data_IF_944019792689
#
_entry.id   IF_944019792689
#
_cell.length_a   1.000
_cell.length_b   1.000
_cell.length_c   1.000
_cell.angle_alpha   90.00
_cell.angle_beta   90.00
_cell.angle_gamma   90.00
#
_symmetry.space_group_name_H-M   'P 1'
#
loop_
_entity.id
_entity.type
_entity.pdbx_description
1 polymer ?
#
# COMPACT_ATOMS: atom_id res chain seq x y z
N UNK A 1 -6.93 -2.52 22.42
CA UNK A 1 -7.29 -1.43 22.02
C UNK A 1 -5.86 -0.49 22.57
N UNK A 2 -5.30 -0.53 23.76
CA UNK A 2 -3.72 0.33 24.35
C UNK A 2 -2.74 -0.07 23.28
N UNK A 3 -3.05 -1.31 22.64
CA UNK A 3 -1.45 -1.89 22.09
C UNK A 3 -2.25 -1.46 20.18
N UNK A 4 -3.39 -1.13 20.01
CA UNK A 4 -3.73 -0.20 18.59
C UNK A 4 -2.87 0.85 18.83
N UNK A 5 -3.28 1.88 19.53
CA UNK A 5 -3.13 3.08 20.03
C UNK A 5 -1.43 3.41 20.07
N UNK A 6 -0.81 2.35 20.75
CA UNK A 6 0.60 2.32 20.99
C UNK A 6 1.50 2.46 19.63
N UNK A 7 0.54 1.30 18.59
CA UNK A 7 1.45 1.16 17.72
C UNK A 7 1.14 2.21 16.20
N UNK A 8 0.08 2.91 16.40
CA UNK A 8 -0.09 4.01 15.72
C UNK A 8 0.73 5.29 16.08
N UNK A 9 0.75 5.48 17.73
CA UNK A 9 1.85 6.11 17.70
C UNK A 9 3.10 6.28 17.68
N UNK A 10 3.47 4.78 17.90
CA UNK A 10 4.93 4.51 17.21
C UNK A 10 5.61 5.08 15.45
N UNK A 11 4.22 4.51 14.77
CA UNK A 11 4.34 5.30 13.45
C UNK A 11 4.17 6.13 12.96
N UNK A 12 3.62 6.89 13.59
CA UNK A 12 3.97 8.35 13.18
C UNK A 12 5.15 9.08 13.91
N UNK A 13 5.32 8.38 15.32
CA UNK A 13 6.92 8.94 15.27
C UNK A 13 8.55 8.66 14.28
N UNK A 14 7.93 7.09 13.80
CA UNK A 14 8.81 7.20 13.12
C UNK A 14 8.73 7.58 11.64
N UNK A 15 7.64 7.94 11.19
CA UNK A 15 7.28 8.66 9.87
C UNK A 15 8.29 10.50 10.00
N UNK A 16 7.43 10.44 11.39
CA UNK A 16 8.19 11.97 11.72
C UNK A 16 9.84 11.78 11.88
N UNK A 17 10.08 10.68 11.86
CA UNK A 17 12.08 10.99 12.33
C UNK A 17 12.91 10.54 11.00
N UNK A 18 11.79 10.12 9.73
CA UNK A 18 12.22 9.52 8.44
C UNK A 18 12.19 11.00 7.17
N UNK A 19 13.11 12.05 8.15
CA UNK A 19 13.10 13.43 7.19
C UNK A 19 13.43 13.02 5.62
N UNK A 20 14.40 12.36 5.70
CA UNK A 20 14.96 11.84 4.07
C UNK A 20 13.81 11.00 3.35
N UNK A 21 13.04 10.38 3.51
CA UNK A 21 12.48 9.45 3.25
C UNK A 21 11.06 10.17 2.61
N UNK A 22 10.83 10.99 3.33
CA UNK A 22 9.77 12.31 3.35
C UNK A 22 9.86 12.97 1.75
N UNK A 23 10.92 14.13 2.30
CA UNK A 23 11.70 14.70 1.55
C UNK A 23 11.84 14.05 -0.18
N UNK A 24 12.41 12.78 -0.32
CA UNK A 24 12.77 12.17 -1.56
C UNK A 24 11.18 11.89 -2.01
N UNK A 25 10.42 11.21 -1.42
CA UNK A 25 9.14 10.83 -1.89
C UNK A 25 7.89 12.32 -2.17
N UNK A 26 8.33 13.26 -1.56
CA UNK A 26 7.66 14.38 -2.01
C UNK A 26 8.17 14.56 -3.34
N UNK A 27 9.59 15.28 -3.15
CA UNK A 27 10.50 15.47 -4.69
C UNK A 27 9.71 14.82 -6.37
N UNK A 28 9.67 13.00 -5.54
CA UNK A 28 8.86 12.31 -6.72
C UNK A 28 7.87 12.46 -7.10
N UNK A 29 6.78 12.75 -6.11
CA UNK A 29 5.49 13.64 -6.37
C UNK A 29 5.54 15.14 -7.10
N UNK A 30 6.28 15.77 -6.69
CA UNK A 30 6.37 16.82 -7.50
C UNK A 30 6.36 16.78 -8.95
N UNK A 31 7.40 16.18 -8.98
CA UNK A 31 8.32 15.96 -10.62
C UNK A 31 6.50 15.30 -11.69
N UNK A 32 6.15 14.28 -11.02
CA UNK A 32 5.42 13.65 -11.29
C UNK A 32 3.73 14.92 -11.70
N UNK A 33 3.50 15.46 -10.89
CA UNK A 33 2.86 16.41 -10.75
C UNK A 33 3.00 17.68 -11.94
N UNK A 34 3.93 17.60 -12.07
CA UNK A 34 5.17 19.04 -12.79
C UNK A 34 4.32 18.25 -14.41
N UNK A 35 4.85 17.13 -14.71
CA UNK A 35 5.26 16.42 -15.56
C UNK A 35 3.37 15.93 -16.36
N UNK A 36 2.04 15.81 -15.54
CA UNK A 36 1.07 15.88 -15.54
C UNK A 36 0.60 16.80 -16.43
N UNK A 37 1.16 18.45 -15.35
CA UNK A 37 0.09 19.71 -16.00
C UNK A 37 0.84 20.10 -17.41
N UNK A 38 2.01 19.46 -18.08
CA UNK A 38 2.38 19.87 -19.19
C UNK A 38 2.67 18.92 -20.68
N UNK A 39 1.19 18.04 -20.45
CA UNK A 39 0.72 17.23 -21.60
C UNK A 39 1.00 16.34 -22.33
N UNK A 40 2.63 16.26 -22.40
CA UNK A 40 3.38 15.55 -22.97
C UNK A 40 3.42 13.84 -22.98
N UNK A 41 2.05 13.57 -22.95
CA UNK A 41 1.60 12.56 -22.15
C UNK A 41 2.54 10.86 -21.95
N UNK A 42 3.20 11.01 -23.38
CA UNK A 42 4.32 9.29 -23.40
C UNK A 42 5.33 9.81 -22.23
N UNK A 43 6.48 11.14 -22.57
CA UNK A 43 7.03 10.82 -21.33
C UNK A 43 6.80 11.07 -19.80
N UNK A 44 5.04 11.51 -19.54
CA UNK A 44 4.47 11.48 -18.18
C UNK A 44 4.09 10.04 -17.60
N UNK A 45 3.72 9.04 -18.80
CA UNK A 45 3.28 8.14 -18.31
C UNK A 45 4.33 6.89 -17.81
N UNK A 46 5.69 7.22 -18.29
CA UNK A 46 6.65 6.72 -17.89
C UNK A 46 7.56 7.13 -16.76
N UNK A 47 7.17 8.30 -16.28
CA UNK A 47 8.01 9.10 -15.29
C UNK A 47 7.19 8.34 -14.15
N UNK A 48 5.69 8.65 -14.27
CA UNK A 48 4.50 8.39 -13.51
C UNK A 48 4.95 6.46 -12.79
N UNK A 49 4.83 6.13 -13.86
CA UNK A 49 5.13 4.76 -13.37
C UNK A 49 6.32 4.53 -12.88
N UNK A 50 7.67 4.92 -13.25
CA UNK A 50 9.21 5.01 -12.06
C UNK A 50 8.88 5.38 -10.69
N UNK A 51 7.86 6.24 -10.58
CA UNK A 51 8.26 7.33 -9.32
C UNK A 51 6.63 6.19 -8.09
N UNK A 52 6.00 5.81 -9.03
CA UNK A 52 5.17 4.69 -8.63
C UNK A 52 5.67 3.47 -7.75
N UNK A 53 6.80 3.17 -8.50
CA UNK A 53 7.39 1.78 -8.15
C UNK A 53 8.80 2.28 -7.35
N UNK A 54 9.15 3.42 -7.56
CA UNK A 54 9.96 3.72 -6.33
C UNK A 54 9.24 4.01 -5.34
N UNK A 55 8.05 4.69 -5.01
CA UNK A 55 6.90 4.50 -3.89
C UNK A 55 6.55 3.67 -3.02
N UNK A 56 6.25 2.64 -4.19
CA UNK A 56 5.75 1.18 -3.48
C UNK A 56 6.88 0.53 -3.08
N UNK A 57 8.06 0.56 -3.50
CA UNK A 57 8.93 -0.12 -3.10
C UNK A 57 9.88 0.54 -2.07
N UNK A 58 9.70 1.50 -1.74
CA UNK A 58 10.28 2.17 -0.85
C UNK A 58 8.95 2.03 0.64
N UNK A 59 7.80 2.25 0.16
CA UNK A 59 6.92 1.47 1.76
C UNK A 59 6.87 -0.19 2.03
N UNK A 60 7.20 -0.84 0.64
CA UNK A 60 7.38 -2.46 1.08
C UNK A 60 8.61 -2.64 2.11
N UNK A 61 9.75 -1.89 1.96
CA UNK A 61 11.37 -1.79 2.76
C UNK A 61 10.50 -1.60 3.91
N UNK A 62 9.64 -0.26 4.29
CA UNK A 62 9.36 0.02 5.93
C UNK A 62 8.61 -1.52 6.27
N UNK A 63 7.64 -1.81 5.88
CA UNK A 63 6.88 -2.60 6.13
C UNK A 63 7.88 -4.16 6.58
N UNK A 64 9.19 -4.45 5.39
CA UNK A 64 9.85 -5.68 6.07
C UNK A 64 10.27 -4.98 7.15
N UNK A 65 11.33 -3.58 7.37
CA UNK A 65 12.05 -3.45 8.37
C UNK A 65 11.53 -3.51 9.54
N UNK A 66 9.86 -3.19 9.46
CA UNK A 66 9.42 -3.14 11.06
C UNK A 66 9.17 -4.87 11.00
N UNK A 67 8.60 -5.45 10.37
CA UNK A 67 8.86 -6.96 10.48
C UNK A 67 9.96 -7.61 10.78
N UNK A 68 11.03 -7.30 10.51
CA UNK A 68 12.35 -7.36 11.43
C UNK A 68 12.65 -7.03 12.74
N UNK A 69 11.43 -5.78 13.33
CA UNK A 69 11.79 -5.44 14.65
C UNK A 69 12.51 -4.10 14.39
N UNK A 70 13.14 -3.44 13.20
CA UNK A 70 13.94 -2.48 12.82
C UNK A 70 13.50 -1.34 13.16
N UNK A 71 13.73 -0.72 13.81
CA UNK A 71 13.67 0.48 13.99
C UNK A 71 14.31 2.06 12.82
N UNK A 72 15.18 1.17 12.12
CA UNK A 72 15.76 1.79 11.27
C UNK A 72 15.09 1.90 10.00
N UNK A 73 15.63 3.23 9.03
CA UNK A 73 15.06 3.68 7.75
C UNK A 73 15.38 2.99 6.80
N UNK A 74 14.79 3.03 5.61
CA UNK A 74 15.45 1.81 4.57
C UNK A 74 16.12 3.34 3.56
N UNK A 75 17.28 2.65 3.64
CA UNK A 75 18.33 3.74 2.83
C UNK A 75 18.10 3.42 1.26
N UNK A 76 17.79 4.65 0.76
CA UNK A 76 17.43 5.22 -0.90
C UNK A 76 18.34 5.02 -1.11
N UNK A 77 19.97 4.00 -1.22
CA UNK A 77 21.14 4.18 -1.99
C UNK A 77 20.68 3.47 -3.01
N UNK A 78 19.87 2.35 -3.06
CA UNK A 78 20.14 1.75 -4.89
C UNK A 78 18.34 1.40 -5.39
N UNK A 79 18.37 2.62 -5.81
CA UNK A 79 17.28 2.91 -7.00
C UNK A 79 16.59 1.54 -7.61
N UNK A 80 17.67 1.20 -8.07
CA UNK A 80 17.76 -0.54 -8.66
C UNK A 80 16.66 -1.22 -7.84
N UNK A 81 16.79 -1.51 -6.49
CA UNK A 81 16.00 -2.24 -5.42
C UNK A 81 14.85 -1.71 -5.74
N UNK A 82 15.02 -0.87 -4.97
CA UNK A 82 13.43 -0.39 -4.74
C UNK A 82 12.53 -0.59 -6.19
N UNK A 83 13.17 -0.03 -7.28
CA UNK A 83 12.15 -0.08 -8.48
C UNK A 83 12.05 -1.45 -8.58
N UNK A 84 12.92 -2.36 -8.46
CA UNK A 84 12.58 -3.51 -8.62
C UNK A 84 11.63 -4.30 -7.57
N UNK A 85 11.46 -3.99 -6.22
CA UNK A 85 10.39 -4.53 -4.82
C UNK A 85 9.13 -3.97 -5.36
N UNK A 86 8.89 -2.43 -6.10
CA UNK A 86 7.76 -2.08 -6.50
C UNK A 86 7.21 -2.22 -7.34
N UNK A 87 8.08 -3.05 -8.24
CA UNK A 87 7.29 -4.01 -9.50
C UNK A 87 6.72 -4.97 -9.11
N UNK A 88 7.74 -5.81 -8.05
CA UNK A 88 7.32 -6.89 -7.53
C UNK A 88 5.71 -6.70 -7.06
N UNK A 89 5.94 -5.65 -6.30
CA UNK A 89 4.52 -5.51 -5.78
C UNK A 89 3.54 -5.43 -6.55
N UNK A 90 3.73 -4.12 -6.99
CA UNK A 90 2.87 -3.81 -8.29
C UNK A 90 1.93 -5.09 -9.24
N UNK A 91 2.88 -5.92 -9.66
CA UNK A 91 2.72 -7.28 -10.31
C UNK A 91 1.95 -8.49 -9.18
N UNK A 92 2.41 -8.28 -8.40
CA UNK A 92 1.49 -8.77 -7.09
C UNK A 92 -0.31 -8.58 -7.20
N UNK A 93 -0.05 -6.70 -6.81
CA UNK A 93 -1.39 -5.83 -6.97
C UNK A 93 -2.32 -6.18 -8.49
N UNK A 94 -1.63 -5.97 -9.34
CA UNK A 94 -2.26 -6.49 -10.95
C UNK A 94 -2.97 -7.84 -10.79
N UNK A 95 -2.07 -8.57 -10.38
CA UNK A 95 -2.80 -10.38 -10.46
C UNK A 95 -3.77 -10.66 -9.65
N UNK A 96 -3.59 -9.82 -8.35
CA UNK A 96 -4.67 -10.17 -7.39
C UNK A 96 -6.08 -9.35 -7.78
N UNK A 97 -5.49 -8.55 -8.79
CA UNK A 97 -7.39 -7.17 -9.23
C UNK A 97 -7.62 -8.33 -10.53
N UNK A 98 -7.04 -9.01 -11.41
CA UNK A 98 -7.83 -9.52 -12.32
C UNK A 98 -9.02 -10.48 -12.26
N UNK A 99 -9.48 -11.32 -11.07
CA UNK A 99 -10.86 -11.54 -11.08
C UNK A 99 -11.92 -10.34 -10.52
N UNK A 100 -11.29 -9.16 -10.20
CA UNK A 100 -12.22 -8.29 -10.18
C UNK A 100 -12.39 -7.52 -11.23
N UNK A 101 -11.29 -7.03 -11.54
CA UNK A 101 -11.62 -6.44 -13.19
C UNK A 101 -12.60 -7.01 -13.97
N UNK A 102 -12.06 -8.76 -14.27
CA UNK A 102 -12.94 -9.58 -14.93
C UNK A 102 -14.74 -9.63 -14.31
N UNK A 103 -15.01 -9.45 -12.82
CA UNK A 103 -15.81 -9.54 -12.86
C UNK A 103 -16.68 -8.36 -12.86
N UNK A 104 -16.19 -6.91 -12.59
CA UNK A 104 -16.35 -5.27 -13.02
C UNK A 104 -16.89 -4.82 -14.11
N UNK A 105 -15.95 -6.17 -15.18
CA UNK A 105 -16.42 -5.88 -17.03
C UNK A 105 -17.25 -6.43 -17.17
N UNK A 106 -17.65 -7.75 -16.87
CA UNK A 106 -19.14 -8.84 -16.81
C UNK A 106 -20.01 -8.07 -16.31
N UNK A 107 -19.88 -7.37 -15.06
CA UNK A 107 -21.10 -6.84 -14.29
C UNK A 107 -21.71 -5.79 -15.01
N UNK A 108 -20.52 -4.79 -15.36
CA UNK A 108 -20.92 -3.62 -16.61
C UNK A 108 -22.35 -4.21 -17.93
N UNK A 109 -22.44 -4.94 -17.99
CA UNK A 109 -22.93 -5.95 -18.70
C UNK A 109 -24.49 -5.74 -18.64
N UNK A 110 -24.48 -6.19 -16.82
CA UNK A 110 -25.71 -6.35 -16.66
C UNK A 110 -25.93 -5.58 -15.15
N UNK A 111 -25.45 -4.87 -14.58
CA UNK A 111 -25.99 -4.38 -13.19
C UNK A 111 -26.70 -3.83 -12.88
N UNK A 112 -27.73 -2.80 -13.81
CA UNK A 112 -28.55 -1.84 -13.24
C UNK A 112 -29.67 -2.20 -12.94
N UNK A 113 -30.02 -3.74 -12.50
CA UNK A 113 -30.74 -4.26 -11.83
C UNK A 113 -30.91 -5.62 -11.07
N UNK A 114 -29.84 -6.22 -10.94
CA UNK A 114 -29.95 -7.73 -10.06
C UNK A 114 -28.79 -7.51 -8.43
N UNK A 115 -29.62 -7.26 -7.64
CA UNK A 115 -28.93 -6.97 -6.54
C UNK A 115 -27.88 -8.37 -6.52
N UNK A 116 -28.34 -9.92 -6.36
CA UNK A 116 -27.42 -10.66 -6.17
C UNK A 116 -25.91 -10.69 -7.08
N UNK A 117 -26.18 -10.16 -8.04
CA UNK A 117 -24.92 -9.90 -8.64
C UNK A 117 -23.74 -8.68 -8.17
N UNK A 118 -24.48 -7.81 -7.39
CA UNK A 118 -23.73 -6.51 -6.41
C UNK A 118 -23.10 -7.41 -5.22
N UNK A 119 -24.24 -8.53 -4.64
CA UNK A 119 -23.66 -9.45 -3.66
C UNK A 119 -22.82 -10.02 -3.92
N UNK A 120 -22.61 -11.46 -5.22
CA UNK A 120 -21.54 -11.42 -5.38
C UNK A 120 -20.13 -10.66 -5.67
N UNK A 121 -20.18 -9.45 -6.69
CA UNK A 121 -19.20 -8.74 -6.19
C UNK A 121 -18.48 -8.31 -5.48
N UNK A 122 -19.49 -7.89 -4.44
CA UNK A 122 -18.97 -7.71 -2.87
C UNK A 122 -17.81 -8.75 -2.31
N UNK A 123 -18.60 -9.98 -2.24
CA UNK A 123 -17.93 -11.42 -1.99
C UNK A 123 -17.11 -11.41 -2.50
N UNK A 124 -16.92 -11.34 -3.54
CA UNK A 124 -15.89 -12.07 -4.62
C UNK A 124 -14.56 -10.36 -4.10
N UNK A 125 -14.52 -9.14 -4.12
CA UNK A 125 -14.10 -8.07 -3.56
C UNK A 125 -13.20 -8.37 -2.28
N UNK A 126 -13.54 -8.96 -1.60
CA UNK A 126 -13.74 -8.86 0.07
C UNK A 126 -12.82 -9.98 0.05
N UNK A 127 -13.08 -11.13 -0.80
CA UNK A 127 -12.18 -12.37 -0.82
C UNK A 127 -10.35 -12.57 -1.54
N UNK A 128 -10.94 -11.46 -2.95
CA UNK A 128 -9.68 -11.05 -3.23
C UNK A 128 -8.57 -9.82 -2.26
N UNK A 129 -9.15 -9.71 -1.91
CA UNK A 129 -8.71 -8.55 -1.07
C UNK A 129 -7.72 -9.20 0.05
N UNK A 130 -8.85 -10.27 0.56
CA UNK A 130 -7.86 -10.56 2.00
C UNK A 130 -6.79 -11.71 1.59
N UNK A 131 -7.13 -12.48 0.39
CA UNK A 131 -6.15 -13.26 -0.29
C UNK A 131 -4.72 -12.30 -0.42
N UNK A 132 -5.13 -11.15 -1.38
CA UNK A 132 -3.77 -10.27 -1.43
C UNK A 132 -2.90 -9.27 -0.18
N UNK A 133 -4.04 -9.34 1.24
CA UNK A 133 -3.16 -9.10 1.97
C UNK A 133 -2.56 -10.49 2.58
N UNK A 134 -3.06 -11.63 2.83
CA UNK A 134 -2.33 -12.93 3.36
C UNK A 134 -0.94 -13.10 2.70
N UNK A 135 -1.78 -12.88 0.82
CA UNK A 135 -0.57 -13.06 0.10
C UNK A 135 1.08 -12.24 0.63
N UNK A 136 0.66 -10.89 0.62
CA UNK A 136 1.99 -10.25 0.90
C UNK A 136 2.35 -10.37 2.58
N UNK A 137 1.55 -10.95 3.41
CA UNK A 137 2.43 -11.13 4.45
C UNK A 137 3.17 -12.35 4.12
N UNK A 138 2.63 -13.70 3.44
CA UNK A 138 3.23 -14.77 2.83
C UNK A 138 4.77 -14.12 2.35
N UNK A 139 4.76 -13.44 1.60
CA UNK A 139 5.91 -13.15 0.74
C UNK A 139 6.54 -11.96 1.64
N UNK A 140 6.05 -11.58 2.96
CA UNK A 140 7.58 -10.69 3.49
C UNK A 140 7.83 -11.61 4.79
N UNK A 141 7.20 -12.67 5.29
CA UNK A 141 7.84 -13.94 5.79
C UNK A 141 9.08 -14.92 4.85
N UNK A 142 8.87 -14.82 3.58
CA UNK A 142 9.48 -15.38 3.28
C UNK A 142 11.08 -14.86 2.34
N UNK A 143 11.09 -14.00 3.04
CA UNK A 143 12.26 -12.97 2.44
C UNK A 143 12.04 -11.98 1.29
N UNK A 144 10.83 -11.55 0.95
CA UNK A 144 10.39 -11.12 -0.22
C UNK A 144 10.58 -11.91 -1.63
N UNK A 145 9.85 -13.00 -1.84
CA UNK A 145 10.10 -14.16 -2.70
C UNK A 145 9.04 -13.76 -3.46
N UNK A 146 8.64 -13.64 -4.70
CA UNK A 146 7.59 -13.28 -5.32
C UNK A 146 6.57 -14.42 -5.31
N UNK A 147 7.24 -15.23 -5.57
CA UNK A 147 5.87 -16.67 -5.70
C UNK A 147 5.56 -17.06 -5.30
N UNK A 148 5.77 -16.74 -3.56
CA UNK A 148 5.25 -16.98 -2.46
C UNK A 148 3.79 -16.10 -1.62
N UNK A 149 4.01 -14.85 -2.61
CA UNK A 149 2.10 -14.22 -2.50
C UNK A 149 1.66 -14.91 -2.78
N UNK A 150 1.57 -16.16 -3.93
CA UNK A 150 0.62 -16.97 -4.41
C UNK A 150 0.29 -18.57 -3.91
N UNK A 151 1.15 -18.63 -2.98
CA UNK A 151 0.96 -20.19 -2.69
C UNK A 151 -0.10 -20.27 -1.52
N UNK A 152 -1.02 -21.12 -1.84
CA UNK A 152 -2.36 -20.83 -1.77
C UNK A 152 -2.14 -21.57 -0.82
N UNK A 153 -1.55 -22.95 -0.12
CA UNK A 153 -1.35 -23.46 0.77
C UNK A 153 -0.64 -22.49 2.02
N UNK A 154 -0.27 -22.03 1.99
CA UNK A 154 0.20 -20.80 3.29
C UNK A 154 -0.50 -20.18 3.42
N UNK A 155 -1.19 -19.31 1.91
CA UNK A 155 -1.82 -18.79 2.43
C UNK A 155 -3.21 -18.81 3.16
N UNK A 156 -3.62 -20.33 3.37
CA UNK A 156 -4.50 -20.79 4.02
C UNK A 156 -4.20 -21.20 5.41
N UNK A 157 -3.10 -21.79 5.20
CA UNK A 157 -2.49 -21.87 6.44
C UNK A 157 -2.40 -20.71 7.94
N UNK A 158 -1.71 -19.51 7.01
CA UNK A 158 -1.48 -18.18 7.17
C UNK A 158 -3.07 -17.57 8.16
N UNK A 159 -4.21 -18.03 7.09
CA UNK A 159 -5.58 -17.74 7.89
C UNK A 159 -6.26 -18.06 8.47
N UNK A 160 -6.06 -19.76 9.24
CA UNK A 160 -6.18 -20.39 10.12
C UNK A 160 -5.63 -19.60 11.31
N UNK A 161 -4.32 -19.11 11.49
CA UNK A 161 -3.58 -18.73 12.51
C UNK A 161 -4.37 -17.67 12.73
N UNK A 162 -4.61 -17.09 12.20
CA UNK A 162 -5.21 -15.33 12.39
C UNK A 162 -6.87 -15.40 13.26
N UNK A 163 -6.67 -15.12 14.67
CA UNK A 163 -7.87 -14.83 15.25
C UNK A 163 -8.53 -13.78 14.76
N UNK A 164 -9.89 -13.79 14.51
CA UNK A 164 -10.81 -12.52 14.27
C UNK A 164 -10.40 -11.12 14.57
N UNK A 165 -9.81 -11.17 15.88
CA UNK A 165 -9.73 -9.94 16.34
C UNK A 165 -8.25 -8.92 15.56
N UNK A 166 -7.51 -9.98 15.51
CA UNK A 166 -5.98 -9.45 15.04
C UNK A 166 -6.02 -9.28 13.38
N UNK A 167 -7.13 -9.95 12.79
CA UNK A 167 -7.23 -9.85 11.69
C UNK A 167 -8.00 -8.74 11.03
N UNK A 168 -8.76 -7.90 12.11
CA UNK A 168 -9.87 -7.02 11.75
C UNK A 168 -8.70 -5.91 12.10
N UNK A 169 -7.56 -6.04 12.98
CA UNK A 169 -6.72 -4.84 13.03
C UNK A 169 -5.90 -5.11 11.69
N UNK A 170 -5.57 -5.34 11.25
CA UNK A 170 -4.65 -5.58 9.98
C UNK A 170 -5.16 -5.03 8.89
N UNK A 171 -6.35 -6.13 8.55
CA UNK A 171 -7.53 -5.23 7.65
C UNK A 171 -7.66 -3.99 7.48
N UNK A 172 -7.68 -3.24 8.65
CA UNK A 172 -8.14 -1.56 9.17
C UNK A 172 -6.78 -1.02 8.96
N UNK A 173 -5.69 -1.47 9.55
CA UNK A 173 -4.46 -1.27 9.16
C UNK A 173 -3.91 -0.94 7.60
N UNK A 174 -4.40 -1.68 6.47
CA UNK A 174 -4.00 -1.95 5.34
C UNK A 174 -5.12 -1.07 4.62
N UNK A 175 -6.22 -1.05 5.08
CA UNK A 175 -7.91 0.24 4.67
C UNK A 175 -7.17 1.26 4.91
N UNK A 176 -6.74 1.73 5.73
CA UNK A 176 -5.80 2.86 6.20
C UNK A 176 -5.03 3.64 5.32
N UNK A 177 -3.95 2.39 5.13
CA UNK A 177 -2.57 2.63 4.20
C UNK A 177 -3.19 2.72 2.96
N UNK A 178 -4.08 2.13 2.20
CA UNK A 178 -4.87 2.56 1.09
C UNK A 178 -5.12 4.07 1.04
N UNK A 179 -6.27 4.24 1.82
CA UNK A 179 -7.02 5.29 1.74
C UNK A 179 -5.93 6.91 1.82
N UNK A 180 -5.52 6.78 2.61
CA UNK A 180 -3.91 7.52 2.61
C UNK A 180 -3.22 7.55 1.24
N UNK A 181 -2.73 6.13 0.25
CA UNK A 181 -2.48 5.94 -0.64
C UNK A 181 -2.78 7.08 -1.92
N UNK A 182 -4.47 6.65 -1.77
CA UNK A 182 -5.48 7.19 -2.69
C UNK A 182 -5.57 8.51 -2.85
N UNK A 183 -6.09 9.14 -1.41
CA UNK A 183 -5.70 10.51 -1.08
C UNK A 183 -4.45 11.43 -2.25
N UNK A 184 -3.07 10.83 -1.82
CA UNK A 184 -2.22 10.93 -2.13
C UNK A 184 -2.03 11.38 -3.91
N UNK A 185 -2.68 10.45 -4.70
CA UNK A 185 -3.05 10.32 -6.40
C UNK A 185 -4.32 10.93 -6.63
N UNK A 186 -5.06 11.26 -5.53
CA UNK A 186 -6.08 12.28 -5.98
C UNK A 186 -5.95 13.51 -6.03
N UNK A 187 -5.57 13.90 -4.59
CA UNK A 187 -5.00 15.10 -4.33
C UNK A 187 -4.31 16.12 -5.70
N UNK A 188 -3.75 15.61 -6.14
CA UNK A 188 -2.74 16.23 -7.37
C UNK A 188 -3.51 16.34 -8.87
N UNK A 189 -4.59 16.07 -9.16
CA UNK A 189 -5.32 16.03 -10.85
C UNK A 189 -6.42 17.22 -10.67
N UNK A 190 -6.05 18.26 -9.63
CA UNK A 190 -7.14 19.30 -9.66
C UNK A 190 -6.19 20.59 -9.70
N UNK A 191 -6.34 21.27 -11.07
CA UNK A 191 -5.26 22.70 -11.10
C UNK A 191 -4.80 24.06 -10.29
N UNK A 192 -4.56 24.62 -11.17
CA UNK A 192 -3.50 25.60 -9.88
C UNK A 192 -4.20 26.68 -9.19
N UNK A 193 -4.46 27.32 -8.63
CA UNK A 193 -4.92 27.87 -7.81
C UNK A 193 -4.72 28.10 -6.46
N UNK A 194 -4.46 29.72 -5.53
CA UNK A 194 -3.56 30.19 -4.62
C UNK A 194 -4.35 29.28 -3.51
N UNK A 195 -5.28 29.09 -3.50
CA UNK A 195 -5.80 27.62 -2.44
C UNK A 195 -5.64 26.37 -2.97
N UNK A 196 -5.26 26.13 -3.87
CA UNK A 196 -4.82 24.46 -3.91
C UNK A 196 -3.46 24.79 -3.95
N UNK A 197 -2.46 25.95 -3.82
CA UNK A 197 -0.82 25.95 -3.59
C UNK A 197 -0.83 25.71 -2.40
N UNK A 198 -1.70 26.23 -1.23
CA UNK A 198 -1.84 25.60 -0.23
C UNK A 198 -2.12 24.52 0.63
N UNK A 199 -3.31 23.86 -0.29
CA UNK A 199 -3.33 22.50 -0.19
C UNK A 199 -2.38 21.24 -0.84
N UNK A 200 -1.94 21.46 -1.98
CA UNK A 200 -0.90 21.02 -2.70
C UNK A 200 0.17 20.83 -1.97
N UNK A 201 0.97 22.03 -1.17
CA UNK A 201 1.92 21.90 -0.31
C UNK A 201 2.04 21.31 0.73
N UNK A 202 0.11 20.96 1.06
CA UNK A 202 -0.33 20.31 2.32
C UNK A 202 0.24 19.17 2.21
N UNK A 203 -0.55 18.95 1.02
CA UNK A 203 -0.97 17.25 0.36
C UNK A 203 0.66 16.75 0.02
N UNK A 204 1.40 17.77 -0.06
CA UNK A 204 2.84 17.56 -0.92
C UNK A 204 3.71 16.43 0.58
N UNK A 205 3.43 17.30 1.35
CA UNK A 205 4.92 16.70 2.71
C UNK A 205 3.49 15.87 3.54
N UNK A 206 2.00 16.26 3.64
CA UNK A 206 1.35 14.92 4.11
C UNK A 206 1.32 13.65 4.37
N UNK A 207 1.07 13.95 2.32
CA UNK A 207 0.73 12.54 1.85
C UNK A 207 1.88 11.59 2.49
N UNK A 208 3.70 11.64 1.71
CA UNK A 208 4.23 10.80 2.26
C UNK A 208 4.92 10.67 3.60
N UNK A 209 4.07 11.45 4.27
CA UNK A 209 4.50 11.24 6.40
C UNK A 209 3.23 10.02 6.57
N UNK A 210 2.08 10.22 5.79
CA UNK A 210 0.96 8.93 6.34
C UNK A 210 1.00 8.08 5.16
N UNK A 211 2.13 7.98 4.39
CA UNK A 211 2.11 6.60 3.22
C UNK A 211 3.13 5.81 4.39
N UNK A 212 4.31 6.44 5.13
CA UNK A 212 5.23 5.72 5.75
C UNK A 212 4.88 5.81 7.14
N UNK A 213 4.36 6.27 7.77
CA UNK A 213 3.32 6.36 9.01
C UNK A 213 2.34 4.64 8.49
N UNK A 214 1.46 4.96 7.39
CA UNK A 214 0.64 3.72 7.71
C UNK A 214 1.40 2.38 7.06
N UNK A 215 2.65 1.90 6.41
CA UNK A 215 3.22 1.02 6.09
C UNK A 215 3.72 0.63 7.15
N UNK A 216 4.87 1.65 7.83
CA UNK A 216 5.06 1.23 9.56
C UNK A 216 4.02 0.60 10.63
N UNK A 217 2.79 1.03 10.78
CA UNK A 217 1.98 0.50 11.40
C UNK A 217 1.08 -0.70 10.90
N UNK A 218 1.29 -1.25 9.65
CA UNK A 218 0.51 -2.11 8.80
C UNK A 218 1.69 -3.69 9.50
N UNK A 219 3.29 -2.73 9.59
CA UNK A 219 4.41 -3.91 9.65
C UNK A 219 4.06 -4.40 11.33
N UNK A 220 4.17 -3.50 12.18
CA UNK A 220 3.93 -2.95 13.69
C UNK A 220 2.60 -4.09 13.48
N UNK A 221 1.34 -3.97 13.40
CA UNK A 221 -0.04 -4.71 14.01
C UNK A 221 0.68 -6.86 13.55
N UNK A 222 0.59 -6.85 12.01
CA UNK A 222 1.61 -7.94 11.87
C UNK A 222 2.87 -8.40 12.61
N UNK A 223 3.42 -7.99 13.31
CA UNK A 223 4.57 -8.61 13.97
C UNK A 223 3.87 -8.61 15.08
N UNK A 224 3.04 -8.25 15.54
CA UNK A 224 2.56 -8.29 17.37
C UNK A 224 1.90 -9.85 16.86
N UNK A 225 1.04 -9.67 15.00
CA UNK A 225 0.24 -10.67 15.43
C UNK A 225 1.16 -12.42 15.57
N UNK A 226 2.72 -12.20 14.97
CA UNK A 226 3.42 -12.99 14.66
C UNK A 226 3.96 -13.63 15.53
N UNK A 227 4.56 -12.80 16.60
CA UNK A 227 4.75 -13.18 18.05
C UNK A 227 3.88 -13.73 19.01
N UNK A 228 2.54 -13.55 18.68
CA UNK A 228 1.31 -13.79 19.82
C UNK A 228 1.05 -15.36 19.34
N UNK A 229 1.54 -15.86 17.81
CA UNK A 229 1.13 -16.89 17.54
C UNK A 229 2.47 -17.67 18.07
N UNK A 230 1.78 -19.00 18.83
CA UNK A 230 2.60 -20.20 18.96
C UNK A 230 3.12 -21.18 17.13
N UNK A 231 4.44 -20.22 16.84
CA UNK A 231 4.28 -21.40 15.23
C UNK A 231 4.83 -22.91 15.54
#
# INVERSE_FOLDING_TARGET
>A
MRLFVGNLGNAVKYALSDRKGIIIISALMAITSIATANQHLNSFWRMLAVTLLIVMGYGSYVSWYTLKGSDEHPKINNLKKLIWEGFKKSAITFIYSIPLTFFVHMAKVNINSNIILSLIGIILFVLTYLCFIIGLLNRYLHKGKFIEAFSLREIINLAQIFDIKSFIRVISAVIISQVFAITVVVGFSNGFDLIELVKSISTFFLAPFFYIAAKRFVGLNVRELLNNTPI
#
